data_IF_290226167898
#
_entry.id   IF_290226167898
#
_cell.length_a   1.000
_cell.length_b   1.000
_cell.length_c   1.000
_cell.angle_alpha   90.00
_cell.angle_beta   90.00
_cell.angle_gamma   90.00
#
_symmetry.space_group_name_H-M   'P 1'
#
loop_
_entity.id
_entity.type
_entity.pdbx_description
1 polymer ?
#
# COMPACT_ATOMS: atom_id res chain seq x y z
N UNK A 1 -12.01 9.86 -33.52
CA UNK A 1 -11.17 10.68 -33.17
C UNK A 1 -9.87 9.86 -33.10
N UNK A 2 -9.11 11.13 -33.55
CA UNK A 2 -7.43 10.27 -33.96
C UNK A 2 -6.85 9.97 -32.55
N UNK A 3 -5.64 9.30 -32.87
CA UNK A 3 -4.75 8.86 -31.60
C UNK A 3 -4.52 9.94 -30.58
N UNK A 4 -4.36 10.92 -31.33
CA UNK A 4 -3.96 11.75 -30.67
C UNK A 4 -4.90 12.06 -29.73
N UNK A 5 -6.47 12.66 -29.79
CA UNK A 5 -7.89 12.80 -29.07
C UNK A 5 -7.58 11.78 -28.13
N UNK A 6 -7.56 10.67 -28.27
CA UNK A 6 -7.19 9.67 -27.22
C UNK A 6 -6.35 9.60 -26.22
N UNK A 7 -5.23 9.88 -26.74
CA UNK A 7 -4.36 10.14 -25.82
C UNK A 7 -4.65 11.27 -25.21
N UNK A 8 -5.18 12.27 -25.05
CA UNK A 8 -5.33 13.39 -24.49
C UNK A 8 -6.05 13.22 -23.51
N UNK A 9 -7.96 12.53 -23.71
CA UNK A 9 -8.68 12.28 -23.11
C UNK A 9 -8.12 11.09 -22.16
N UNK A 10 -7.07 10.05 -22.26
CA UNK A 10 -6.43 9.34 -21.41
C UNK A 10 -5.37 9.89 -20.30
N UNK A 11 -4.84 10.81 -20.60
CA UNK A 11 -4.02 12.26 -19.65
C UNK A 11 -5.03 13.12 -19.22
N UNK A 12 -5.95 13.35 -19.28
CA UNK A 12 -7.26 13.92 -18.51
C UNK A 12 -7.88 13.33 -17.58
N UNK A 13 -8.26 12.15 -17.85
CA UNK A 13 -8.91 11.42 -16.47
C UNK A 13 -7.54 11.29 -15.77
N UNK A 14 -6.46 10.59 -15.94
CA UNK A 14 -5.18 10.32 -14.71
C UNK A 14 -4.95 11.97 -13.95
N UNK A 15 -5.05 12.74 -14.76
CA UNK A 15 -5.11 14.42 -14.24
C UNK A 15 -6.18 14.80 -13.42
N UNK A 16 -7.73 14.34 -13.77
CA UNK A 16 -8.51 14.36 -13.12
C UNK A 16 -8.30 13.42 -11.43
N UNK A 17 -7.84 12.40 -11.53
CA UNK A 17 -8.12 11.36 -10.81
C UNK A 17 -6.91 12.10 -9.63
N UNK A 18 -5.69 12.32 -9.82
CA UNK A 18 -4.74 12.97 -9.12
C UNK A 18 -5.42 14.25 -8.54
N UNK A 19 -5.88 15.17 -8.94
CA UNK A 19 -6.40 16.16 -8.47
C UNK A 19 -7.31 15.80 -7.48
N UNK A 20 -7.95 14.94 -7.34
CA UNK A 20 -9.15 14.56 -6.59
C UNK A 20 -8.97 13.65 -5.30
N UNK A 21 -8.23 12.24 -5.79
CA UNK A 21 -7.31 11.75 -4.68
C UNK A 21 -5.99 11.58 -3.76
N UNK A 22 -5.28 12.14 -4.91
CA UNK A 22 -3.57 11.78 -4.16
C UNK A 22 -3.48 12.56 -2.59
N UNK A 23 -3.05 11.67 -1.63
CA UNK A 23 -2.47 12.25 -0.58
C UNK A 23 -3.60 12.33 0.49
N UNK A 24 -4.91 12.47 0.03
CA UNK A 24 -5.87 12.49 0.98
C UNK A 24 -5.97 11.33 2.04
N UNK A 25 -6.27 11.35 3.38
CA UNK A 25 -6.14 9.94 4.05
C UNK A 25 -7.59 9.32 4.21
N UNK A 26 -7.91 8.19 3.68
CA UNK A 26 -9.58 7.70 3.22
C UNK A 26 -9.79 6.55 4.39
N UNK A 27 -9.06 5.74 5.12
CA UNK A 27 -9.15 5.03 5.86
C UNK A 27 -8.18 5.15 7.02
N UNK A 28 -8.61 4.78 8.46
CA UNK A 28 -7.50 4.80 9.64
C UNK A 28 -7.89 3.84 10.55
N UNK A 29 -6.89 2.91 10.74
CA UNK A 29 -7.11 1.98 11.47
C UNK A 29 -6.31 1.80 12.80
N UNK A 30 -6.71 1.44 13.68
CA UNK A 30 -5.67 1.42 14.77
C UNK A 30 -5.41 -0.30 14.93
N UNK A 31 -3.97 -0.47 15.40
CA UNK A 31 -3.48 -1.72 15.20
C UNK A 31 -2.59 -1.85 16.78
N UNK A 32 -2.89 -3.02 17.95
CA UNK A 32 -2.31 -3.69 18.53
C UNK A 32 -1.76 -5.35 18.53
N UNK A 33 -0.95 -5.57 18.43
CA UNK A 33 0.10 -6.72 17.81
C UNK A 33 0.48 -7.42 19.12
N UNK A 34 -0.11 -8.64 18.35
CA UNK A 34 0.18 -10.01 19.60
C UNK A 34 2.04 -10.36 19.60
N UNK A 35 2.72 -10.40 20.73
CA UNK A 35 3.79 -10.71 19.94
C UNK A 35 4.16 -12.21 19.38
N UNK A 36 3.22 -13.00 20.07
CA UNK A 36 3.25 -14.57 19.38
C UNK A 36 3.16 -14.42 17.87
N UNK A 37 1.91 -13.76 17.58
CA UNK A 37 1.51 -13.43 15.72
C UNK A 37 2.95 -12.86 15.60
N UNK A 38 3.66 -11.93 15.97
CA UNK A 38 5.19 -11.40 15.22
C UNK A 38 5.79 -12.03 15.12
N UNK A 39 6.20 -13.19 16.31
CA UNK A 39 6.96 -14.38 15.73
C UNK A 39 6.74 -14.95 15.21
N UNK A 40 5.46 -15.68 14.74
CA UNK A 40 4.71 -16.72 14.05
C UNK A 40 4.72 -15.81 12.70
N UNK A 41 4.91 -14.65 12.54
CA UNK A 41 4.81 -14.29 11.15
C UNK A 41 6.45 -14.33 10.65
N UNK A 42 7.60 -13.83 11.58
CA UNK A 42 9.06 -13.96 11.29
C UNK A 42 9.04 -14.98 11.14
N UNK A 43 8.55 -16.08 11.88
CA UNK A 43 9.29 -18.12 11.33
C UNK A 43 8.54 -18.39 9.89
N UNK A 44 7.50 -17.94 9.62
CA UNK A 44 6.87 -18.02 8.30
C UNK A 44 7.88 -17.47 7.59
N UNK A 45 8.24 -16.33 7.50
CA UNK A 45 9.08 -15.44 6.20
C UNK A 45 10.86 -16.22 6.22
N UNK A 46 10.72 -17.01 7.11
CA UNK A 46 12.23 -17.83 7.64
C UNK A 46 13.29 -17.26 8.05
N UNK A 47 12.80 -15.77 8.98
CA UNK A 47 13.84 -15.51 10.51
C UNK A 47 14.23 -16.15 11.17
N UNK A 48 15.03 -16.09 11.36
CA UNK A 48 16.26 -16.79 12.79
C UNK A 48 16.57 -15.89 13.47
N UNK A 49 16.74 -14.45 13.47
CA UNK A 49 17.56 -13.82 14.48
C UNK A 49 16.53 -14.15 15.88
N UNK A 50 16.98 -13.80 16.79
CA UNK A 50 16.03 -14.01 18.16
C UNK A 50 15.03 -12.42 18.65
N UNK A 51 15.52 -11.39 17.80
CA UNK A 51 14.85 -10.22 18.03
C UNK A 51 13.47 -10.52 17.33
N UNK A 52 13.52 -11.01 16.17
CA UNK A 52 11.97 -10.90 15.33
C UNK A 52 11.11 -12.42 15.95
N UNK A 53 11.94 -13.70 16.50
CA UNK A 53 11.59 -14.51 16.41
C UNK A 53 11.29 -14.83 17.62
N UNK A 54 11.95 -14.56 19.16
CA UNK A 54 11.60 -14.77 20.39
C UNK A 54 10.62 -14.03 20.75
N UNK A 55 9.52 -13.83 21.75
CA UNK A 55 8.91 -12.33 22.15
C UNK A 55 9.60 -12.62 23.65
N UNK A 56 10.03 -13.35 24.17
CA UNK A 56 11.28 -12.64 25.46
C UNK A 56 12.34 -11.74 25.35
N UNK A 57 12.58 -11.74 23.70
CA UNK A 57 13.83 -10.81 23.66
C UNK A 57 13.72 -9.64 24.19
N UNK A 58 14.60 -9.02 24.61
CA UNK A 58 14.77 -7.52 25.46
C UNK A 58 14.32 -6.54 24.05
N UNK A 59 15.10 -6.91 22.98
CA UNK A 59 15.04 -5.94 21.68
C UNK A 59 13.41 -6.44 21.09
N UNK A 60 12.53 -7.29 21.37
CA UNK A 60 11.92 -8.12 20.39
C UNK A 60 10.77 -6.88 19.55
N UNK A 61 10.63 -7.32 18.63
CA UNK A 61 10.16 -6.17 17.06
C UNK A 61 9.72 -7.47 16.02
N UNK A 62 8.84 -6.58 15.06
CA UNK A 62 8.34 -6.95 14.26
C UNK A 62 9.39 -7.03 13.45
N UNK A 63 9.27 -8.03 12.17
CA UNK A 63 10.27 -7.58 11.05
C UNK A 63 10.38 -6.85 10.23
N UNK A 64 10.97 -5.94 9.36
CA UNK A 64 11.00 -5.15 8.88
C UNK A 64 9.73 -5.53 7.51
N UNK A 65 9.33 -6.51 7.36
CA UNK A 65 8.50 -7.13 5.77
C UNK A 65 7.43 -6.98 6.86
N UNK A 66 6.97 -7.18 7.84
CA UNK A 66 5.56 -7.25 8.53
C UNK A 66 4.86 -6.45 7.86
N UNK A 67 4.99 -4.91 8.04
CA UNK A 67 3.56 -4.10 7.25
C UNK A 67 3.37 -4.64 5.74
N UNK A 68 3.64 -4.88 5.20
CA UNK A 68 3.17 -5.82 3.74
C UNK A 68 1.96 -6.77 4.27
N UNK A 69 2.15 -7.12 5.40
CA UNK A 69 0.53 -8.35 5.37
C UNK A 69 -0.15 -7.55 6.12
N UNK A 70 -0.28 -6.05 6.58
CA UNK A 70 -1.24 -5.49 6.80
C UNK A 70 -1.85 -4.41 5.65
N UNK A 71 -3.73 -4.76 5.90
CA UNK A 71 -4.62 -3.70 4.85
C UNK A 71 -5.85 -2.72 5.13
N UNK A 72 -5.47 -1.66 4.17
CA UNK A 72 -6.72 -0.88 4.68
C UNK A 72 -8.03 -1.38 5.08
N UNK A 73 -9.34 -1.26 5.89
CA UNK A 73 -10.33 -1.55 5.65
C UNK A 73 -11.19 -1.12 4.59
N UNK A 74 -10.42 -0.47 3.83
CA UNK A 74 -11.02 0.29 2.45
C UNK A 74 -9.79 -0.15 1.23
N UNK A 75 -10.39 -0.63 0.56
CA UNK A 75 -8.98 -0.24 -0.83
C UNK A 75 -8.61 0.58 -0.99
N UNK A 76 -10.31 1.18 -2.06
CA UNK A 76 -9.75 2.62 -2.16
C UNK A 76 -10.45 3.23 -1.94
N UNK A 77 -10.83 4.94 -1.95
CA UNK A 77 -11.59 5.71 -1.24
C UNK A 77 -13.25 5.70 -2.19
N UNK A 78 -14.05 6.17 -1.46
CA UNK A 78 -15.02 6.30 -2.23
C UNK A 78 -15.13 6.91 -3.20
N UNK A 79 -15.53 6.93 -4.61
CA UNK A 79 -15.63 7.75 -5.93
C UNK A 79 -14.16 7.52 -6.79
N UNK A 80 -13.34 6.48 -6.05
CA UNK A 80 -11.96 6.32 -6.70
C UNK A 80 -12.47 6.23 -8.51
N UNK A 81 -11.92 6.56 -9.76
CA UNK A 81 -12.59 6.20 -11.02
C UNK A 81 -12.14 4.46 -10.86
N UNK A 82 -13.30 4.50 -11.92
CA UNK A 82 -12.90 2.83 -12.53
C UNK A 82 -12.21 2.65 -13.85
N UNK A 83 -11.65 2.56 -13.47
CA UNK A 83 -10.57 1.84 -14.95
C UNK A 83 -11.26 0.62 -15.45
N UNK A 84 -11.58 0.63 -16.67
CA UNK A 84 -11.85 -0.89 -17.48
C UNK A 84 -10.99 -1.49 -18.47
N UNK A 85 -10.57 -2.48 -17.16
CA UNK A 85 -10.29 -3.75 -17.73
C UNK A 85 -9.30 -4.63 -16.46
N UNK A 86 -8.40 -5.14 -17.24
CA UNK A 86 -7.75 -6.95 -16.23
C UNK A 86 -6.94 -6.14 -14.62
N UNK A 87 -7.71 -6.09 -13.60
CA UNK A 87 -7.00 -5.81 -12.31
C UNK A 87 -6.30 -6.56 -11.92
N UNK A 88 -4.80 -6.29 -11.94
CA UNK A 88 -3.06 -7.32 -11.52
C UNK A 88 -2.97 -7.25 -10.04
N UNK A 89 -2.13 -7.41 -9.31
CA UNK A 89 -1.09 -6.95 -8.18
C UNK A 89 0.01 -6.46 -8.83
N UNK A 90 0.00 -4.96 -8.71
CA UNK A 90 1.37 -4.62 -9.08
C UNK A 90 2.95 -4.64 -8.17
N UNK A 91 2.24 -5.44 -6.48
CA UNK A 91 3.57 -5.83 -6.13
C UNK A 91 3.15 -4.77 -4.87
N UNK A 92 4.28 -4.91 -3.71
CA UNK A 92 4.38 -3.98 -2.79
C UNK A 92 5.79 -3.53 -2.47
N UNK A 93 5.87 -2.48 -1.59
CA UNK A 93 7.16 -1.95 -1.22
C UNK A 93 6.75 -1.59 0.57
N UNK A 94 8.14 -2.16 0.90
CA UNK A 94 8.41 -1.14 2.55
C UNK A 94 9.10 -0.29 2.80
N UNK A 95 9.59 0.29 3.98
CA UNK A 95 10.03 1.35 4.16
C UNK A 95 9.97 1.11 5.72
N UNK A 96 10.71 0.69 6.48
CA UNK A 96 10.95 0.61 8.21
C UNK A 96 11.67 1.49 8.26
N UNK A 97 11.13 2.27 9.31
CA UNK A 97 11.91 3.64 9.94
C UNK A 97 12.06 2.98 11.55
N UNK A 98 10.93 3.02 12.26
CA UNK A 98 11.08 2.72 13.52
C UNK A 98 10.89 1.46 13.99
N UNK A 99 11.06 0.39 15.38
CA UNK A 99 10.66 -0.68 15.06
C UNK A 99 8.96 -0.46 15.60
N UNK A 100 8.55 -1.91 15.03
CA UNK A 100 6.83 -1.80 15.52
C UNK A 100 7.38 -3.02 16.84
N UNK A 101 6.51 -3.05 17.61
CA UNK A 101 6.97 -3.82 18.94
C UNK A 101 5.51 -4.33 19.59
N UNK A 102 5.49 -5.20 19.89
CA UNK A 102 4.06 -5.89 20.61
C UNK A 102 3.53 -4.76 21.52
N UNK A 103 1.99 -5.05 21.46
CA UNK A 103 1.38 -4.30 23.27
C UNK A 103 1.38 -3.16 22.76
N UNK A 104 1.49 -2.08 21.95
CA UNK A 104 1.63 -0.94 21.93
C UNK A 104 0.67 -0.41 20.36
N UNK A 105 -0.18 0.37 20.55
CA UNK A 105 -0.97 0.71 19.66
C UNK A 105 -0.46 1.59 18.79
N UNK A 106 -0.68 1.03 17.48
CA UNK A 106 0.13 1.72 15.63
C UNK A 106 -1.05 2.00 15.13
N UNK A 107 -1.14 3.37 15.06
CA UNK A 107 -2.17 3.89 14.14
C UNK A 107 -1.67 4.06 12.73
N UNK A 108 -2.59 3.37 11.75
CA UNK A 108 -2.36 3.22 10.14
C UNK A 108 -3.21 4.32 9.47
N UNK A 109 -2.99 5.24 8.61
CA UNK A 109 -3.45 6.21 7.77
C UNK A 109 -3.25 5.80 6.21
N UNK A 110 -4.24 5.75 5.68
CA UNK A 110 -4.26 4.49 3.87
C UNK A 110 -4.65 6.20 3.52
N UNK A 111 -3.18 6.41 2.39
CA UNK A 111 -4.00 7.72 1.25
C UNK A 111 -4.13 6.88 -0.31
N UNK A 112 -4.21 7.71 -1.10
CA UNK A 112 -3.90 6.93 -2.63
C UNK A 112 -2.44 7.86 -2.59
N UNK A 113 -1.34 7.97 -2.58
CA UNK A 113 0.03 8.20 -3.03
C UNK A 113 0.51 8.34 -4.07
N UNK A 114 0.01 7.27 -5.36
CA UNK A 114 0.67 8.28 -6.63
C UNK A 114 -0.35 7.64 -7.55
N UNK A 115 -0.44 8.02 -9.04
CA UNK A 115 -1.34 7.43 -9.87
C UNK A 115 -0.65 7.97 -11.11
N UNK A 116 -0.37 7.05 -12.16
CA UNK A 116 0.58 6.85 -13.25
C UNK A 116 0.46 6.04 -14.17
N UNK A 117 0.34 5.85 -15.86
CA UNK A 117 0.35 4.92 -16.44
C UNK A 117 1.38 4.85 -17.29
N UNK A 118 1.64 3.51 -17.73
CA UNK A 118 2.52 3.00 -18.75
C UNK A 118 1.86 2.20 -19.86
N UNK A 119 2.45 2.71 -21.15
CA UNK A 119 2.14 2.44 -22.25
C UNK A 119 2.91 1.15 -22.83
N UNK A 120 2.00 0.13 -23.16
CA UNK A 120 3.11 -0.68 -23.97
C UNK A 120 2.22 -1.25 -25.17
N UNK A 121 2.94 -2.85 -25.59
CA UNK A 121 2.62 -3.53 -26.85
C UNK A 121 0.54 -3.89 -26.18
N UNK A 122 0.80 -4.11 -25.06
CA UNK A 122 -0.79 -4.70 -24.59
C UNK A 122 -1.75 -3.40 -24.50
N UNK A 123 -1.47 -2.28 -24.67
CA UNK A 123 -2.48 -1.18 -24.22
C UNK A 123 -1.51 -0.40 -23.01
N UNK A 124 -2.66 0.61 -22.73
CA UNK A 124 -2.39 1.26 -21.67
C UNK A 124 -2.39 0.58 -20.11
N UNK A 125 -1.86 0.74 -19.10
CA UNK A 125 -1.63 -0.04 -17.85
C UNK A 125 -1.98 1.33 -17.00
N UNK A 126 -2.45 1.84 -16.58
CA UNK A 126 -3.12 2.33 -14.73
C UNK A 126 -2.61 2.07 -13.68
N UNK A 127 -1.75 2.33 -13.11
CA UNK A 127 -1.27 2.33 -11.38
C UNK A 127 -1.70 3.16 -10.56
N UNK A 128 -2.26 2.64 -9.62
CA UNK A 128 -2.58 3.01 -8.38
C UNK A 128 -1.84 2.94 -7.06
N UNK A 129 -1.15 3.53 -6.57
CA UNK A 129 -0.34 3.22 -4.95
C UNK A 129 -1.29 3.70 -3.87
N UNK A 130 -1.41 2.67 -3.50
CA UNK A 130 -2.13 2.62 -2.66
C UNK A 130 -0.71 2.78 -0.92
N UNK A 131 -1.04 3.87 -0.63
CA UNK A 131 0.37 3.51 0.63
C UNK A 131 -0.57 4.09 2.37
N UNK A 132 -0.43 3.09 3.05
CA UNK A 132 -0.75 3.34 4.55
C UNK A 132 0.67 3.52 4.62
N UNK A 133 0.55 5.15 5.91
CA UNK A 133 1.75 4.88 7.35
C UNK A 133 0.91 4.93 7.87
N UNK A 134 2.63 3.87 8.89
CA UNK A 134 2.14 3.45 10.57
C UNK A 134 3.41 4.67 11.59
N UNK A 135 2.03 5.10 12.74
CA UNK A 135 2.25 5.85 13.96
C UNK A 135 2.52 5.15 14.87
N UNK A 136 3.40 5.75 15.87
CA UNK A 136 3.36 5.06 16.78
C UNK A 136 2.00 6.05 17.78
N UNK A 137 1.98 5.80 19.03
CA UNK A 137 1.04 6.96 19.78
C UNK A 137 1.33 8.30 20.31
N UNK A 138 2.76 8.20 19.76
CA UNK A 138 3.44 10.13 19.66
C UNK A 138 3.60 10.75 18.54
N UNK A 139 3.29 10.16 17.54
CA UNK A 139 3.03 10.47 15.91
C UNK A 139 4.20 10.04 15.06
N UNK A 140 4.56 9.79 15.55
CA UNK A 140 6.00 9.20 15.10
C UNK A 140 6.21 8.21 14.03
N UNK A 141 6.50 8.20 13.24
CA UNK A 141 6.84 7.30 11.71
C UNK A 141 7.01 5.93 11.97
N UNK A 142 6.94 4.89 11.83
CA UNK A 142 7.12 3.62 12.24
C UNK A 142 7.73 3.31 11.25
N UNK A 143 6.51 2.49 9.91
CA UNK A 143 6.56 2.49 8.51
C UNK A 143 6.13 2.83 7.59
N UNK A 144 6.15 2.69 6.17
CA UNK A 144 5.22 2.96 5.14
C UNK A 144 5.23 1.83 4.51
N UNK A 145 3.89 1.10 3.85
CA UNK A 145 3.92 0.20 3.16
C UNK A 145 2.70 0.50 2.04
N UNK A 146 3.08 0.04 1.24
CA UNK A 146 2.81 0.71 -0.44
C UNK A 146 2.24 -0.81 -0.89
N UNK A 147 1.00 -1.09 -1.30
CA UNK A 147 0.40 -1.79 -2.37
C UNK A 147 0.20 -0.58 -3.95
N UNK A 148 0.39 -1.38 -4.94
CA UNK A 148 0.43 -1.13 -6.33
C UNK A 148 -1.06 -1.76 -6.81
N UNK A 149 -1.88 -1.62 -7.73
CA UNK A 149 -3.01 -1.81 -8.20
C UNK A 149 -2.63 -1.60 -9.62
N UNK A 150 -2.78 -2.81 -9.89
CA UNK A 150 -2.36 -2.09 -11.48
C UNK A 150 -4.01 -2.73 -12.52
N UNK A 151 -4.51 -1.61 -13.65
CA UNK A 151 -5.06 -1.96 -14.37
C UNK A 151 -4.93 -1.64 -15.66
N UNK A 152 -4.29 -3.18 -15.95
CA UNK A 152 -4.40 -3.78 -17.62
C UNK A 152 -5.63 -3.11 -18.35
N UNK A 153 -5.99 -1.93 -19.12
CA UNK A 153 -7.06 -1.46 -19.78
C UNK A 153 -7.34 -2.89 -21.10
N UNK A 154 -8.56 -2.65 -21.69
CA UNK A 154 -8.51 -3.41 -22.97
C UNK A 154 -8.67 -2.40 -24.36
N UNK A 155 -8.02 -2.98 -25.24
CA UNK A 155 -7.83 -2.24 -26.47
C UNK A 155 -9.23 -1.80 -26.66
N UNK A 156 -9.33 -0.52 -27.12
CA UNK A 156 -11.03 0.01 -27.49
C UNK A 156 -11.28 -1.13 -28.81
N UNK A 157 -12.62 -1.92 -29.01
CA UNK A 157 -13.17 -2.90 -29.88
C UNK A 157 -13.26 -1.90 -30.90
#
# INVERSE_FOLDING_TARGET
MSSQDMREEEQADIEAARAAFLNTVYDEQTFTFDGDKLAAYAAACGETAPRYTDPSHADFQAPPTFPTSLHPSRRLPEGYPKFNGLGMDGGKAVSAIAPIRPGQPVTARTHVHDIYTKTGRSGRMVFTVIRMELFDANDTMLATADTSIVIRERPAS
#
